data_IF_686942234765
#
_entry.id   IF_686942234765
#
_cell.length_a   1.000
_cell.length_b   1.000
_cell.length_c   1.000
_cell.angle_alpha   90.00
_cell.angle_beta   90.00
_cell.angle_gamma   90.00
#
_symmetry.space_group_name_H-M   'P 1'
#
loop_
_entity.id
_entity.type
_entity.pdbx_description
1 polymer ?
#
# COMPACT_ATOMS: atom_id res chain seq x y z
N UNK A 1 5.83 -9.86 13.04
CA UNK A 1 5.85 -10.68 11.09
C UNK A 1 4.59 -9.76 10.69
N UNK A 2 5.05 -8.63 9.71
CA UNK A 2 3.77 -8.36 8.58
C UNK A 2 3.27 -9.07 8.19
N UNK A 3 2.12 -9.38 7.40
CA UNK A 3 1.24 -10.04 6.76
C UNK A 3 1.09 -8.96 5.82
N UNK A 4 1.66 -9.53 4.79
CA UNK A 4 1.31 -9.02 3.24
C UNK A 4 0.10 -9.95 2.47
N UNK A 5 -0.78 -9.35 1.56
CA UNK A 5 -1.58 -10.51 0.65
C UNK A 5 -0.72 -11.33 0.05
N UNK A 6 -1.04 -12.83 0.11
CA UNK A 6 -0.30 -14.14 -0.49
C UNK A 6 -0.42 -13.70 -1.94
N UNK A 7 -1.50 -13.74 -2.87
CA UNK A 7 -1.54 -13.40 -3.72
C UNK A 7 -0.71 -12.06 -4.64
N UNK A 8 0.55 -12.30 -5.44
CA UNK A 8 1.32 -11.68 -6.18
C UNK A 8 0.58 -9.83 -6.93
N UNK A 9 -0.37 -10.48 -7.39
CA UNK A 9 -1.21 -9.23 -8.23
C UNK A 9 -1.85 -7.93 -6.93
N UNK A 10 -2.35 -8.87 -5.96
CA UNK A 10 -2.71 -7.73 -4.60
C UNK A 10 -1.31 -7.23 -3.85
N UNK A 11 -0.89 -8.43 -3.46
CA UNK A 11 0.63 -7.72 -3.24
C UNK A 11 0.81 -6.41 -3.92
N UNK A 12 1.44 -6.67 -4.82
CA UNK A 12 1.97 -5.54 -5.99
C UNK A 12 1.10 -4.14 -6.22
N UNK A 13 -0.32 -4.11 -5.91
CA UNK A 13 -0.94 -3.34 -5.31
C UNK A 13 -1.16 -2.27 -4.38
N UNK A 14 -1.11 -2.89 -3.19
CA UNK A 14 -1.34 -2.96 -1.81
C UNK A 14 0.35 -2.03 -1.37
N UNK A 15 1.37 -2.39 -2.19
CA UNK A 15 3.12 -1.71 -1.90
C UNK A 15 2.39 -0.31 -2.55
N UNK A 16 2.48 -0.69 -3.82
CA UNK A 16 2.29 0.32 -4.69
C UNK A 16 1.07 1.59 -3.61
N UNK A 17 -0.05 0.76 -3.20
CA UNK A 17 -0.96 2.05 -2.36
C UNK A 17 -0.30 2.03 -0.96
N UNK A 18 0.68 1.45 -0.49
CA UNK A 18 0.84 2.42 0.68
C UNK A 18 2.49 3.05 0.42
N UNK A 19 2.76 3.29 -0.50
CA UNK A 19 3.68 3.76 -1.18
C UNK A 19 2.92 5.36 -1.54
N UNK A 20 2.07 5.32 -2.42
CA UNK A 20 1.40 6.52 -2.49
C UNK A 20 0.45 7.13 -1.44
N UNK A 21 0.22 6.62 -0.61
CA UNK A 21 -0.07 7.01 0.45
C UNK A 21 0.81 7.80 1.64
N UNK A 22 1.77 7.03 1.96
CA UNK A 22 3.25 7.59 2.30
C UNK A 22 3.89 9.36 1.35
N UNK A 23 3.78 8.94 0.06
CA UNK A 23 4.28 9.76 -0.39
C UNK A 23 2.86 11.26 -0.54
N UNK A 24 1.78 11.12 -0.05
CA UNK A 24 0.80 11.80 0.21
C UNK A 24 0.86 12.42 1.69
N UNK A 25 1.85 12.12 2.51
CA UNK A 25 1.78 12.55 3.91
C UNK A 25 0.60 11.57 4.54
N UNK A 26 0.44 10.53 4.27
CA UNK A 26 -0.59 9.35 5.01
C UNK A 26 -2.09 10.44 4.98
N UNK A 27 -2.16 11.20 3.82
CA UNK A 27 -3.30 11.86 3.49
C UNK A 27 -4.45 10.89 2.64
N UNK A 28 -5.61 10.37 3.59
CA UNK A 28 -6.85 9.41 2.70
C UNK A 28 -7.63 9.95 1.55
N UNK A 29 -7.75 9.20 0.88
CA UNK A 29 -8.40 10.05 -0.39
C UNK A 29 -10.05 8.58 -0.97
N UNK A 30 -10.44 9.69 -1.55
CA UNK A 30 -11.18 8.80 -2.98
C UNK A 30 -10.09 7.76 -3.87
N UNK A 31 -10.77 6.37 -4.00
CA UNK A 31 -10.24 5.76 -4.70
C UNK A 31 -9.96 6.54 -6.34
N UNK A 32 -11.12 7.32 -6.52
CA UNK A 32 -10.18 8.30 -8.11
C UNK A 32 -8.92 8.87 -8.20
N UNK A 33 -8.38 9.58 -6.74
CA UNK A 33 -7.47 10.06 -6.47
C UNK A 33 -5.79 9.15 -6.78
N UNK A 34 -6.12 7.81 -6.23
CA UNK A 34 -5.04 6.69 -5.97
C UNK A 34 -4.96 6.14 -6.91
N UNK A 35 -5.96 5.53 -7.98
CA UNK A 35 -6.00 4.55 -9.23
C UNK A 35 -5.19 4.93 -10.02
N UNK A 36 -5.15 6.00 -10.42
CA UNK A 36 -4.48 6.96 -11.63
C UNK A 36 -2.86 6.34 -11.13
N UNK A 37 -2.30 6.48 -10.14
CA UNK A 37 -1.39 6.06 -9.75
C UNK A 37 -0.69 4.89 -8.77
N UNK A 38 -1.50 4.24 -8.86
CA UNK A 38 -1.55 2.68 -8.75
C UNK A 38 -1.44 1.96 -10.40
N UNK A 39 -1.87 2.34 -11.18
CA UNK A 39 -1.80 2.04 -12.75
C UNK A 39 -0.76 2.19 -13.03
N UNK A 40 -0.22 3.31 -13.05
CA UNK A 40 0.98 4.40 -13.02
C UNK A 40 2.46 3.23 -12.83
N UNK A 41 1.82 2.96 -11.59
CA UNK A 41 3.34 2.04 -11.19
C UNK A 41 3.17 0.34 -11.05
N UNK A 42 2.01 0.27 -11.36
CA UNK A 42 1.81 -1.80 -11.25
C UNK A 42 1.63 -2.09 -12.20
N UNK A 43 1.37 -1.06 -13.72
CA UNK A 43 1.21 -1.66 -15.07
C UNK A 43 -0.54 -1.89 -15.45
N UNK A 44 -1.36 -2.26 -14.16
CA UNK A 44 -2.61 -2.92 -14.64
C UNK A 44 -3.22 -1.56 -15.13
N UNK A 45 -4.33 -1.94 -15.62
CA UNK A 45 -5.32 -0.89 -15.72
C UNK A 45 -6.26 -0.85 -14.84
N UNK A 46 -7.22 0.50 -14.80
CA UNK A 46 -7.62 1.00 -13.97
C UNK A 46 -8.78 -0.02 -13.30
N UNK A 47 -9.11 -0.73 -14.35
CA UNK A 47 -10.55 -1.66 -13.61
C UNK A 47 -9.88 -2.47 -12.87
N UNK A 48 -8.89 -2.97 -13.74
CA UNK A 48 -8.22 -4.19 -12.67
C UNK A 48 -7.73 -3.48 -11.47
N UNK A 49 -7.29 -2.32 -11.12
CA UNK A 49 -6.67 -1.70 -10.11
C UNK A 49 -7.86 -1.70 -9.01
N UNK A 50 -8.52 -0.93 -9.26
CA UNK A 50 -10.17 -0.88 -8.52
C UNK A 50 -10.64 -2.34 -8.06
N UNK A 51 -10.48 -3.32 -8.77
CA UNK A 51 -11.21 -4.62 -8.58
C UNK A 51 -9.87 -5.50 -7.17
N UNK A 52 -9.04 -5.11 -7.40
CA UNK A 52 -7.80 -5.82 -6.61
C UNK A 52 -8.13 -4.32 -5.53
N UNK A 53 -7.96 -3.31 -5.26
CA UNK A 53 -8.20 -2.40 -3.86
C UNK A 53 -9.50 -2.74 -2.86
N UNK A 54 -10.59 -3.16 -4.26
CA UNK A 54 -12.23 -3.89 -3.32
C UNK A 54 -11.42 -5.44 -2.50
N UNK A 55 -10.60 -5.94 -3.22
CA UNK A 55 -10.42 -7.17 -2.86
C UNK A 55 -9.57 -7.38 -1.64
N UNK A 56 -8.52 -5.58 -1.35
CA UNK A 56 -7.86 -5.84 -0.30
C UNK A 56 -8.48 -4.78 0.72
N UNK A 57 -9.46 -4.19 0.50
CA UNK A 57 -10.84 -3.95 1.17
C UNK A 57 -11.50 -5.10 2.18
N UNK A 58 -11.99 -6.35 1.17
CA UNK A 58 -12.60 -7.48 1.91
C UNK A 58 -11.66 -8.16 2.78
N UNK A 59 -10.05 -8.41 2.23
CA UNK A 59 -9.23 -8.98 3.19
C UNK A 59 -8.64 -8.22 4.47
N UNK A 60 -8.53 -6.73 4.82
CA UNK A 60 -8.77 -6.29 5.82
C UNK A 60 -7.35 -5.39 5.76
N UNK A 61 -6.55 -5.39 4.51
CA UNK A 61 -5.27 -5.02 4.46
C UNK A 61 -5.80 -3.15 3.57
N UNK A 62 -6.78 -2.73 3.51
CA UNK A 62 -7.46 -1.63 2.94
C UNK A 62 -8.25 -1.23 3.90
N UNK A 63 -8.84 0.33 4.20
CA UNK A 63 -9.89 -0.01 4.98
C UNK A 63 -10.90 1.38 4.03
N UNK A 64 -11.81 1.74 4.34
CA UNK A 64 -12.99 2.55 3.99
C UNK A 64 -13.28 3.26 5.15
N UNK A 65 -12.79 4.51 5.43
CA UNK A 65 -13.56 5.32 6.59
C UNK A 65 -14.06 6.25 6.13
N UNK A 66 -14.71 7.28 7.05
CA UNK A 66 -15.83 8.46 6.48
C UNK A 66 -15.73 8.75 5.21
N UNK A 67 -16.94 9.15 4.61
CA UNK A 67 -16.71 9.48 3.12
C UNK A 67 -16.25 8.68 2.16
N UNK A 68 -15.92 7.37 2.55
CA UNK A 68 -15.39 6.29 1.40
C UNK A 68 -14.09 7.08 0.83
N UNK A 69 -13.45 7.35 2.08
CA UNK A 69 -12.04 7.22 1.93
C UNK A 69 -11.20 6.20 2.27
N UNK A 70 -9.80 5.96 1.42
CA UNK A 70 -9.19 5.11 1.49
C UNK A 70 -7.76 5.17 2.29
N UNK A 71 -7.92 3.91 2.97
CA UNK A 71 -6.40 4.09 3.59
C UNK A 71 -5.62 2.58 3.80
N UNK A 72 -4.69 2.50 3.87
CA UNK A 72 -3.93 1.21 3.94
C UNK A 72 -3.84 0.50 5.18
N UNK A 73 -3.76 -0.32 5.71
CA UNK A 73 -3.92 -0.99 7.24
C UNK A 73 -2.48 -2.21 7.04
N UNK A 74 -2.07 -1.96 8.42
CA UNK A 74 -0.60 -2.75 8.40
C UNK A 74 -1.64 -3.98 9.60
N UNK A 75 -1.35 -5.52 8.87
CA UNK A 75 -1.89 -6.50 9.95
C UNK A 75 -0.45 -7.08 9.99
N UNK A 76 -0.51 -7.05 11.12
CA UNK A 76 0.65 -7.49 12.54
C UNK A 76 0.16 -8.73 12.74
N UNK A 77 1.27 -10.22 13.61
CA UNK A 77 1.10 -10.75 14.12
C UNK A 77 0.67 -10.62 15.37
N UNK A 78 1.43 -9.20 16.05
CA UNK A 78 1.26 -9.07 17.41
C UNK A 78 -0.23 -8.07 17.30
N UNK A 79 -0.79 -8.42 18.47
CA UNK A 79 -2.22 -7.55 18.80
C UNK A 79 -2.35 -6.38 18.71
N UNK A 80 -1.27 -5.84 19.23
CA UNK A 80 -0.60 -3.85 19.15
C UNK A 80 0.84 -4.20 18.25
N UNK A 81 0.57 -3.18 18.06
CA UNK A 81 2.14 -2.11 17.72
C UNK A 81 1.47 -0.81 18.40
N UNK A 82 2.84 -0.65 19.61
CA UNK A 82 2.66 1.01 19.57
C UNK A 82 3.18 1.18 18.48
N UNK A 83 2.83 3.00 18.86
CA UNK A 83 2.93 3.85 18.02
C UNK A 83 5.01 3.88 17.14
N UNK A 84 5.42 4.25 18.40
CA UNK A 84 7.00 4.26 17.95
C UNK A 84 7.16 2.54 16.73
N UNK A 85 6.80 1.43 17.40
CA UNK A 85 7.00 0.42 16.66
C UNK A 85 6.50 0.67 15.00
N UNK A 86 5.27 0.99 15.45
CA UNK A 86 4.52 1.16 13.90
C UNK A 86 5.11 1.90 12.62
N UNK A 87 6.38 3.07 13.67
CA UNK A 87 6.54 4.38 12.86
C UNK A 87 7.97 3.74 12.09
N UNK A 88 8.95 2.87 13.11
CA UNK A 88 9.67 2.15 12.71
C UNK A 88 9.65 1.07 11.63
N UNK A 89 8.89 0.36 11.63
CA UNK A 89 8.57 -0.75 10.86
C UNK A 89 7.96 0.32 9.23
N UNK A 90 7.14 1.12 9.30
CA UNK A 90 6.86 1.75 8.35
C UNK A 90 8.07 2.69 7.65
N UNK A 91 8.98 2.87 8.51
CA UNK A 91 10.14 4.13 8.14
C UNK A 91 11.36 2.43 7.71
N UNK A 92 11.15 1.21 8.20
CA UNK A 92 12.39 0.46 7.85
C UNK A 92 11.80 -0.15 6.33
N UNK A 93 10.48 0.08 6.45
CA UNK A 93 9.66 -0.37 4.77
C UNK A 93 9.86 0.36 4.11
N UNK A 94 9.91 1.79 4.08
CA UNK A 94 9.96 2.90 3.13
C UNK A 94 11.90 2.82 2.63
N UNK A 95 12.56 2.93 3.82
CA UNK A 95 13.81 2.73 3.19
C UNK A 95 14.11 1.32 2.74
N UNK A 96 13.77 0.43 3.08
CA UNK A 96 13.69 -0.82 1.88
C UNK A 96 13.24 -0.64 0.58
N UNK A 97 11.80 0.07 0.24
CA UNK A 97 11.38 0.29 -1.12
C UNK A 97 12.42 1.55 -1.66
N UNK A 98 13.03 2.60 -1.03
CA UNK A 98 14.31 3.63 -1.39
C UNK A 98 15.39 2.69 -2.05
N UNK A 99 15.82 1.75 -0.82
CA UNK A 99 16.68 0.96 -1.59
C UNK A 99 17.12 0.11 -2.75
N UNK A 100 15.18 -0.31 -2.80
CA UNK A 100 14.80 -1.15 -4.32
C UNK A 100 14.59 -0.14 -5.11
N UNK A 101 14.42 0.92 -5.05
CA UNK A 101 14.48 2.42 -5.95
C UNK A 101 15.91 2.88 -6.70
N UNK A 102 16.84 2.70 -5.38
CA UNK A 102 18.21 2.81 -6.03
C UNK A 102 18.90 1.78 -7.10
N UNK A 103 17.96 0.02 -7.02
CA UNK A 103 18.92 -0.94 -7.66
C UNK A 103 18.01 -1.00 -8.77
N UNK A 104 17.20 -0.45 -9.06
CA UNK A 104 16.09 0.22 -10.40
C UNK A 104 17.12 0.31 -11.84
N UNK A 105 17.96 1.29 -11.24
CA UNK A 105 19.07 1.77 -12.21
C UNK A 105 19.79 1.09 -12.55
N UNK A 106 20.06 -0.30 -11.66
CA UNK A 106 21.32 -1.39 -12.25
C UNK A 106 20.52 -2.60 -13.12
N UNK A 107 19.99 -2.35 -13.16
CA UNK A 107 19.05 -3.28 -14.05
C UNK A 107 18.49 -3.14 -15.17
N UNK A 108 18.52 -1.73 -15.66
CA UNK A 108 18.01 -1.23 -16.49
C UNK A 108 18.98 -1.15 -17.85
#
# INVERSE_FOLDING_TARGET
AIYLPTENHQRNVYVAFVEAYIKSRGRRGLLDYYAPKLTGVTGYDDGTVRKIVRKLVNSGFVKIVEHNFFSPTLRVKKKSLSDNEFVEILTEYSAFILKKNQYRDWWG
#
